data_IF_805774983830
#
_entry.id   IF_805774983830
#
_cell.length_a   1.000
_cell.length_b   1.000
_cell.length_c   1.000
_cell.angle_alpha   90.00
_cell.angle_beta   90.00
_cell.angle_gamma   90.00
#
_symmetry.space_group_name_H-M   'P 1'
#
loop_
_entity.id
_entity.type
_entity.pdbx_description
1 polymer ?
#
# COMPACT_ATOMS: atom_id res chain seq x y z
N UNK A 1 -3.72 -51.08 95.87
CA UNK A 1 -5.08 -51.45 95.96
C UNK A 1 -6.15 -50.25 95.51
N UNK A 2 -6.35 -50.91 93.87
CA UNK A 2 -7.46 -49.93 94.06
C UNK A 2 -8.37 -48.32 94.11
N UNK A 3 -8.78 -47.64 93.11
CA UNK A 3 -9.46 -47.78 91.59
C UNK A 3 -9.86 -46.48 91.75
N UNK A 4 -10.10 -46.01 90.26
CA UNK A 4 -10.77 -44.96 89.31
C UNK A 4 -11.13 -43.64 90.03
N UNK A 5 -10.91 -42.20 89.61
CA UNK A 5 -11.69 -41.75 89.03
C UNK A 5 -11.28 -40.80 88.06
N UNK A 6 -11.70 -41.08 86.69
CA UNK A 6 -11.59 -40.22 85.37
C UNK A 6 -12.83 -39.93 85.51
N UNK A 7 -12.54 -38.10 85.71
CA UNK A 7 -13.55 -37.30 85.81
C UNK A 7 -13.22 -37.08 84.18
N UNK A 8 -13.56 -37.01 82.96
CA UNK A 8 -13.91 -36.47 81.63
C UNK A 8 -14.01 -34.79 82.08
N UNK A 9 -13.09 -33.85 81.58
CA UNK A 9 -13.36 -32.36 81.28
C UNK A 9 -13.77 -32.80 79.90
N UNK A 10 -14.98 -32.61 79.97
CA UNK A 10 -15.82 -32.74 78.49
C UNK A 10 -16.08 -31.14 78.67
N UNK A 11 -14.57 -30.20 78.57
CA UNK A 11 -15.58 -28.77 78.36
C UNK A 11 -15.27 -28.57 76.60
N UNK A 12 -15.98 -28.60 76.12
CA UNK A 12 -17.09 -27.80 75.29
C UNK A 12 -16.40 -27.06 74.09
N UNK A 13 -15.38 -28.41 73.55
CA UNK A 13 -15.13 -28.16 71.86
C UNK A 13 -16.32 -27.76 71.10
N UNK A 14 -17.47 -28.08 71.58
CA UNK A 14 -18.73 -27.92 70.00
C UNK A 14 -18.96 -26.12 70.52
N UNK A 15 -18.21 -25.85 71.75
CA UNK A 15 -18.63 -23.92 71.75
C UNK A 15 -17.81 -23.15 71.39
N UNK A 16 -16.98 -23.80 70.72
CA UNK A 16 -15.09 -23.04 70.41
C UNK A 16 -15.82 -22.59 69.16
N UNK A 17 -15.73 -24.00 68.53
CA UNK A 17 -16.22 -23.81 66.80
C UNK A 17 -17.46 -22.55 66.64
N UNK A 18 -18.43 -22.40 67.37
CA UNK A 18 -19.55 -22.08 67.52
C UNK A 18 -19.33 -20.05 67.09
N UNK A 19 -18.22 -19.66 68.46
CA UNK A 19 -18.02 -18.50 68.41
C UNK A 19 -16.73 -18.35 67.82
N UNK A 20 -16.13 -18.77 67.08
CA UNK A 20 -15.31 -17.95 65.92
C UNK A 20 -15.72 -18.40 64.53
N UNK A 21 -16.83 -19.47 64.46
CA UNK A 21 -17.09 -19.86 62.96
C UNK A 21 -18.26 -18.78 62.51
N UNK A 22 -19.13 -18.43 63.79
CA UNK A 22 -20.10 -17.39 63.08
C UNK A 22 -19.72 -15.72 62.87
N UNK A 23 -18.77 -15.32 63.77
CA UNK A 23 -17.92 -14.04 63.62
C UNK A 23 -17.64 -13.96 61.94
N UNK A 24 -16.50 -14.78 61.82
CA UNK A 24 -15.93 -15.11 60.02
C UNK A 24 -17.11 -15.09 59.23
N UNK A 25 -17.90 -16.04 59.22
CA UNK A 25 -19.19 -16.51 58.57
C UNK A 25 -19.77 -15.05 58.21
N UNK A 26 -20.55 -14.32 59.35
CA UNK A 26 -20.89 -13.17 58.94
C UNK A 26 -20.20 -11.87 58.11
N UNK A 27 -18.54 -11.74 58.51
CA UNK A 27 -18.04 -10.95 57.53
C UNK A 27 -17.99 -11.49 56.41
N UNK A 28 -17.90 -12.90 56.15
CA UNK A 28 -17.35 -12.99 54.93
C UNK A 28 -18.93 -12.90 53.93
N UNK A 29 -20.31 -12.93 54.39
CA UNK A 29 -21.57 -13.02 54.00
C UNK A 29 -21.90 -11.07 53.86
N UNK A 30 -21.46 -10.37 54.85
CA UNK A 30 -21.01 -9.57 54.61
C UNK A 30 -20.31 -8.37 53.70
N UNK A 31 -18.77 -8.82 53.49
CA UNK A 31 -18.27 -8.42 52.68
C UNK A 31 -18.70 -8.78 50.82
N UNK A 32 -19.19 -10.35 51.02
CA UNK A 32 -20.13 -10.24 49.90
C UNK A 32 -21.21 -9.17 49.31
N UNK A 33 -22.42 -9.16 50.21
CA UNK A 33 -23.51 -8.47 50.02
C UNK A 33 -22.68 -6.85 49.33
N UNK A 34 -21.71 -6.48 50.13
CA UNK A 34 -20.91 -5.06 49.35
C UNK A 34 -19.94 -5.23 48.46
N UNK A 35 -19.58 -6.56 47.84
CA UNK A 35 -18.90 -6.33 46.47
C UNK A 35 -20.00 -6.70 45.75
N UNK A 36 -21.55 -7.30 45.65
CA UNK A 36 -22.27 -7.23 44.37
C UNK A 36 -22.64 -6.11 43.93
N UNK A 37 -23.24 -5.05 44.67
CA UNK A 37 -23.11 -3.75 43.44
C UNK A 37 -22.41 -2.97 43.36
N UNK A 38 -20.75 -3.38 43.41
CA UNK A 38 -19.89 -3.11 42.70
C UNK A 38 -19.57 -3.67 41.34
N UNK A 39 -19.67 -4.99 41.04
CA UNK A 39 -19.89 -5.39 40.07
C UNK A 39 -20.86 -5.19 38.86
N UNK A 40 -22.13 -5.21 39.46
CA UNK A 40 -23.16 -4.86 38.37
C UNK A 40 -22.94 -3.76 37.73
N UNK A 41 -22.22 -2.38 38.85
CA UNK A 41 -21.39 -1.12 38.02
C UNK A 41 -20.48 -1.30 37.01
N UNK A 42 -19.98 -2.33 37.15
CA UNK A 42 -18.35 -2.43 36.60
C UNK A 42 -19.70 -3.03 34.96
N UNK A 43 -20.02 -4.13 35.55
CA UNK A 43 -21.07 -4.76 33.46
C UNK A 43 -21.74 -3.49 33.01
N UNK A 44 -22.52 -2.42 33.86
CA UNK A 44 -23.05 -1.41 33.54
C UNK A 44 -22.34 -0.58 32.52
N UNK A 45 -21.11 -0.27 33.13
CA UNK A 45 -20.21 0.65 32.50
C UNK A 45 -19.32 -0.02 31.14
N UNK A 46 -19.04 -1.44 31.63
CA UNK A 46 -18.72 -1.83 30.02
C UNK A 46 -20.03 -2.13 29.39
N UNK A 47 -20.45 -2.56 29.30
CA UNK A 47 -22.04 -2.20 28.89
C UNK A 47 -22.14 -1.28 27.73
N UNK A 48 -22.40 -0.09 28.52
CA UNK A 48 -22.39 1.12 27.83
C UNK A 48 -21.13 1.67 27.31
N UNK A 49 -20.27 1.32 27.55
CA UNK A 49 -18.58 1.42 26.58
C UNK A 49 -18.74 0.67 25.45
N UNK A 50 -19.56 -0.50 25.51
CA UNK A 50 -19.40 -1.25 24.57
C UNK A 50 -20.23 -1.08 23.47
N UNK A 51 -21.30 -0.38 24.05
CA UNK A 51 -22.88 0.07 23.29
C UNK A 51 -22.44 1.86 22.45
N UNK A 52 -21.49 2.21 23.20
CA UNK A 52 -21.05 3.65 22.79
C UNK A 52 -19.99 3.66 21.76
N UNK A 53 -19.16 2.26 21.48
CA UNK A 53 -18.29 1.65 20.86
C UNK A 53 -18.93 1.43 19.35
N UNK A 54 -20.18 0.31 19.37
CA UNK A 54 -21.12 -0.07 18.56
C UNK A 54 -21.79 1.27 17.62
N UNK A 55 -22.05 2.07 18.43
CA UNK A 55 -22.70 3.45 17.72
C UNK A 55 -21.59 4.14 17.64
N UNK A 56 -20.28 4.16 17.93
CA UNK A 56 -19.27 5.18 16.80
C UNK A 56 -18.63 3.99 15.50
N UNK A 57 -18.68 3.10 15.77
CA UNK A 57 -18.10 2.74 14.79
C UNK A 57 -19.66 2.53 13.46
N UNK A 58 -20.90 2.33 13.68
CA UNK A 58 -22.04 2.56 12.80
C UNK A 58 -21.86 3.54 12.69
N UNK A 59 -21.59 4.80 13.29
CA UNK A 59 -21.34 5.80 12.69
C UNK A 59 -20.71 6.36 11.68
N UNK A 60 -19.09 6.01 11.96
CA UNK A 60 -17.99 5.92 11.01
C UNK A 60 -18.44 5.12 9.61
N UNK A 61 -18.76 3.92 9.82
CA UNK A 61 -19.47 3.28 8.66
C UNK A 61 -19.93 4.44 7.67
N UNK A 62 -21.64 4.69 8.56
CA UNK A 62 -22.25 5.75 8.03
C UNK A 62 -21.76 7.09 7.06
N UNK A 63 -20.03 7.43 7.89
CA UNK A 63 -20.06 8.66 7.14
C UNK A 63 -19.11 8.09 5.98
N UNK A 64 -18.36 7.10 6.39
CA UNK A 64 -17.34 6.36 5.14
C UNK A 64 -18.47 6.39 3.81
N UNK A 65 -19.79 5.63 4.37
CA UNK A 65 -20.91 5.21 2.88
C UNK A 65 -20.73 6.86 1.98
N UNK A 66 -21.30 7.51 2.98
CA UNK A 66 -21.43 8.85 2.12
C UNK A 66 -20.53 9.35 1.95
N UNK A 67 -19.34 9.34 2.18
CA UNK A 67 -18.07 10.20 1.73
C UNK A 67 -17.88 8.89 0.11
N UNK A 68 -17.65 8.04 0.26
CA UNK A 68 -17.81 6.95 -1.04
C UNK A 68 -18.58 6.96 -2.00
N UNK A 69 -20.15 7.47 -1.47
CA UNK A 69 -21.05 8.28 -2.46
C UNK A 69 -21.03 9.23 -2.98
N UNK A 70 -20.62 10.59 -2.02
CA UNK A 70 -20.53 11.74 -2.97
C UNK A 70 -19.51 11.78 -4.26
N UNK A 71 -18.27 10.57 -4.03
CA UNK A 71 -17.07 10.65 -5.11
C UNK A 71 -17.66 9.89 -6.41
N UNK A 72 -18.77 9.32 -6.17
CA UNK A 72 -19.62 8.63 -7.18
C UNK A 72 -20.53 9.11 -8.02
N UNK A 73 -20.65 10.58 -7.00
CA UNK A 73 -21.76 11.40 -7.83
C UNK A 73 -20.63 12.37 -8.77
N UNK A 74 -19.93 13.21 -7.98
CA UNK A 74 -18.76 13.85 -8.67
C UNK A 74 -18.07 13.21 -10.39
N UNK A 75 -17.94 11.66 -10.26
CA UNK A 75 -17.60 11.76 -11.63
C UNK A 75 -18.49 12.11 -12.77
N UNK A 76 -18.04 12.70 -13.72
CA UNK A 76 -18.88 12.10 -15.21
C UNK A 76 -19.92 11.23 -15.08
N UNK A 77 -20.82 11.05 -16.63
CA UNK A 77 -21.81 9.01 -16.19
C UNK A 77 -20.74 8.75 -17.14
N UNK A 78 -19.72 9.30 -17.85
CA UNK A 78 -19.31 8.24 -18.66
C UNK A 78 -18.14 7.73 -17.98
N UNK A 79 -17.05 8.53 -16.91
CA UNK A 79 -16.64 7.98 -15.77
C UNK A 79 -16.79 7.14 -15.02
N UNK A 80 -18.29 7.42 -14.51
CA UNK A 80 -19.03 5.87 -13.50
C UNK A 80 -18.99 4.88 -14.39
N UNK A 81 -19.44 4.91 -15.80
CA UNK A 81 -19.43 3.86 -16.46
C UNK A 81 -18.01 2.77 -16.35
N UNK A 82 -17.19 3.74 -16.68
CA UNK A 82 -15.94 3.42 -17.11
C UNK A 82 -15.44 2.64 -15.68
N UNK A 83 -15.82 3.52 -14.58
CA UNK A 83 -15.54 2.53 -12.77
C UNK A 83 -16.48 2.01 -12.51
N UNK A 84 -17.33 0.93 -13.24
CA UNK A 84 -17.87 0.30 -13.36
C UNK A 84 -17.15 -1.18 -13.81
N UNK A 85 -16.90 -0.61 -15.23
CA UNK A 85 -16.30 -1.49 -16.11
C UNK A 85 -14.78 -2.02 -15.08
N UNK A 86 -14.10 -0.80 -14.97
CA UNK A 86 -13.10 -1.79 -13.71
C UNK A 86 -13.46 -2.35 -12.80
N UNK A 87 -14.22 -2.09 -12.01
CA UNK A 87 -14.56 -2.69 -10.83
C UNK A 87 -15.09 -4.19 -11.32
N UNK A 88 -15.84 -4.62 -12.45
CA UNK A 88 -16.32 -5.66 -13.22
C UNK A 88 -15.01 -6.75 -13.35
N UNK A 89 -13.65 -5.67 -14.11
CA UNK A 89 -12.13 -6.51 -14.15
C UNK A 89 -11.74 -6.53 -13.20
N UNK A 90 -11.62 -5.85 -11.89
CA UNK A 90 -11.12 -5.97 -10.67
C UNK A 90 -12.00 -7.34 -10.05
N UNK A 91 -12.78 -7.58 -9.68
CA UNK A 91 -14.12 -9.05 -9.29
C UNK A 91 -13.84 -10.39 -10.42
N UNK A 92 -12.79 -10.65 -11.63
CA UNK A 92 -12.76 -11.38 -12.32
C UNK A 92 -13.62 -11.50 -13.33
N UNK A 93 -14.19 -10.87 -13.71
CA UNK A 93 -14.68 -10.63 -15.27
C UNK A 93 -14.08 -10.57 -16.33
N UNK A 94 -14.72 -11.50 -17.30
CA UNK A 94 -13.82 -11.21 -19.09
C UNK A 94 -14.93 -10.39 -19.77
N UNK A 95 -14.15 -10.05 -20.62
CA UNK A 95 -14.71 -9.56 -22.02
C UNK A 95 -15.41 -8.40 -21.73
N UNK A 96 -15.05 -7.77 -20.80
CA UNK A 96 -15.54 -6.60 -20.40
C UNK A 96 -15.13 -5.57 -21.17
N UNK A 97 -16.53 -4.73 -22.15
CA UNK A 97 -16.76 -3.29 -22.92
C UNK A 97 -17.43 -2.20 -22.96
N UNK A 98 -16.91 -1.63 -22.88
CA UNK A 98 -17.83 -0.01 -22.52
C UNK A 98 -18.69 -0.03 -23.96
N UNK A 99 -19.88 -0.53 -24.00
CA UNK A 99 -20.67 0.13 -25.17
C UNK A 99 -21.14 1.60 -25.15
N UNK A 100 -20.37 2.64 -25.59
CA UNK A 100 -20.57 4.06 -25.56
C UNK A 100 -20.80 4.28 -26.69
N UNK A 101 -22.21 4.73 -26.11
CA UNK A 101 -23.06 5.94 -27.66
C UNK A 101 -24.35 6.39 -27.10
N UNK A 102 -24.68 7.40 -28.36
CA UNK A 102 -26.19 7.64 -28.36
C UNK A 102 -26.72 6.49 -29.60
N UNK A 103 -27.62 4.95 -28.64
CA UNK A 103 -27.74 4.31 -29.83
C UNK A 103 -27.84 3.13 -29.03
N UNK A 104 -27.21 2.92 -28.07
CA UNK A 104 -27.04 1.56 -27.50
C UNK A 104 -28.05 1.06 -26.81
N UNK A 105 -29.28 1.00 -27.39
CA UNK A 105 -30.42 0.86 -26.55
C UNK A 105 -30.79 1.05 -24.81
N UNK A 106 -29.42 1.29 -24.20
CA UNK A 106 -29.70 1.50 -22.76
C UNK A 106 -28.50 0.56 -21.84
N UNK A 107 -27.77 0.02 -22.73
CA UNK A 107 -26.69 -1.30 -21.88
C UNK A 107 -25.34 -0.09 -22.28
N UNK A 108 -24.86 -0.09 -21.12
CA UNK A 108 -23.37 0.88 -21.13
C UNK A 108 -22.25 -0.02 -21.34
N UNK A 109 -22.55 -1.26 -20.79
CA UNK A 109 -21.50 -2.01 -20.54
C UNK A 109 -21.82 -3.99 -21.18
N UNK A 110 -20.91 -4.30 -21.73
CA UNK A 110 -21.05 -5.73 -21.93
C UNK A 110 -19.96 -6.60 -21.25
N UNK A 111 -20.43 -7.62 -20.31
CA UNK A 111 -19.18 -8.35 -19.42
C UNK A 111 -19.59 -9.89 -19.47
N UNK A 112 -18.77 -10.78 -19.40
CA UNK A 112 -19.24 -12.29 -19.10
C UNK A 112 -18.25 -12.73 -17.50
N UNK A 113 -19.28 -13.75 -17.27
CA UNK A 113 -18.65 -14.17 -15.99
C UNK A 113 -19.35 -15.73 -15.95
N UNK A 114 -18.83 -16.83 -15.38
CA UNK A 114 -19.08 -18.01 -15.42
C UNK A 114 -19.78 -18.64 -16.81
N UNK A 115 -19.01 -18.02 -17.83
CA UNK A 115 -19.55 -18.65 -19.24
C UNK A 115 -21.16 -18.26 -19.73
N UNK A 116 -21.48 -16.80 -18.94
CA UNK A 116 -22.09 -16.54 -19.03
C UNK A 116 -22.30 -14.54 -19.81
N UNK A 117 -23.38 -14.48 -20.46
CA UNK A 117 -23.15 -13.29 -20.92
C UNK A 117 -23.85 -12.07 -20.31
N UNK A 118 -23.35 -11.04 -20.10
CA UNK A 118 -23.94 -9.73 -18.86
C UNK A 118 -24.40 -8.46 -19.86
N UNK A 119 -25.67 -8.12 -19.99
CA UNK A 119 -25.56 -6.78 -20.09
C UNK A 119 -25.73 -5.75 -18.69
N UNK A 120 -24.97 -4.62 -19.03
CA UNK A 120 -24.67 -3.94 -17.60
C UNK A 120 -25.32 -2.45 -17.77
N UNK A 121 -26.01 -1.79 -17.31
CA UNK A 121 -26.83 -0.31 -17.17
C UNK A 121 -26.70 0.64 -16.01
N UNK A 122 -25.59 1.45 -15.98
CA UNK A 122 -25.36 2.69 -15.08
C UNK A 122 -26.23 3.63 -15.35
N UNK A 123 -26.89 4.03 -14.22
CA UNK A 123 -27.38 5.07 -13.72
C UNK A 123 -27.12 6.04 -12.16
N UNK A 124 -26.22 6.85 -12.95
CA UNK A 124 -25.41 8.11 -11.72
C UNK A 124 -26.34 8.74 -11.41
N UNK A 125 -27.36 8.32 -10.58
CA UNK A 125 -28.48 9.48 -9.72
C UNK A 125 -28.74 9.46 -8.38
N UNK A 126 -28.68 10.88 -8.19
CA UNK A 126 -29.40 11.36 -6.80
C UNK A 126 -30.34 10.40 -6.22
N UNK A 127 -31.48 10.21 -6.83
CA UNK A 127 -33.09 10.28 -6.43
C UNK A 127 -32.83 8.63 -6.56
N UNK A 128 -33.90 8.10 -6.13
CA UNK A 128 -34.13 6.36 -6.33
C UNK A 128 -34.39 6.50 -7.89
N UNK A 129 -34.27 5.22 -8.42
CA UNK A 129 -34.53 4.51 -9.26
C UNK A 129 -35.67 4.02 -10.08
N UNK A 130 -36.31 4.36 -10.87
CA UNK A 130 -37.82 4.05 -10.62
C UNK A 130 -38.18 2.68 -12.22
N UNK A 131 -39.06 2.11 -12.09
CA UNK A 131 -39.05 0.63 -12.64
C UNK A 131 -39.35 1.16 -14.48
N UNK A 132 -38.88 1.72 -14.90
CA UNK A 132 -39.20 2.08 -16.34
C UNK A 132 -37.48 1.68 -16.30
N UNK A 133 -36.78 1.72 -16.18
CA UNK A 133 -35.37 1.29 -16.67
C UNK A 133 -35.09 -0.60 -16.45
N UNK A 134 -35.51 -0.58 -15.25
CA UNK A 134 -35.30 -2.24 -15.20
C UNK A 134 -36.48 -2.73 -16.81
N UNK A 135 -37.44 -2.42 -17.25
CA UNK A 135 -38.20 -2.73 -18.22
C UNK A 135 -37.57 -2.71 -19.00
N UNK A 136 -36.40 -1.07 -19.43
CA UNK A 136 -35.78 -1.54 -21.24
C UNK A 136 -34.47 -2.28 -20.69
N UNK A 137 -33.33 -2.36 -19.77
CA UNK A 137 -32.97 -3.46 -19.58
C UNK A 137 -33.38 -4.90 -19.58
N UNK A 138 -34.60 -4.99 -19.24
CA UNK A 138 -35.27 -6.47 -19.22
C UNK A 138 -35.36 -6.66 -21.03
N UNK A 139 -36.18 -5.65 -21.93
CA UNK A 139 -36.41 -5.75 -23.16
C UNK A 139 -35.12 -5.43 -24.21
N UNK A 140 -33.96 -4.96 -23.26
CA UNK A 140 -32.55 -4.76 -24.34
C UNK A 140 -31.72 -6.30 -23.83
N UNK A 141 -32.32 -7.33 -23.06
CA UNK A 141 -31.42 -8.55 -22.68
C UNK A 141 -31.91 -9.49 -23.65
N UNK A 142 -33.58 -9.50 -23.73
CA UNK A 142 -34.10 -10.54 -24.97
C UNK A 142 -33.86 -9.96 -26.28
N UNK A 143 -33.18 -9.15 -26.61
CA UNK A 143 -33.31 -8.32 -28.40
C UNK A 143 -31.42 -8.83 -28.64
N UNK A 144 -30.48 -8.37 -27.35
CA UNK A 144 -29.31 -9.20 -27.68
C UNK A 144 -29.08 -10.25 -27.35
N UNK A 145 -29.98 -11.30 -26.96
CA UNK A 145 -30.02 -12.73 -26.44
C UNK A 145 -28.88 -12.75 -25.30
N UNK A 146 -28.82 -11.89 -23.86
CA UNK A 146 -27.97 -12.02 -22.76
C UNK A 146 -28.61 -13.11 -22.03
N UNK A 147 -27.59 -13.51 -21.16
CA UNK A 147 -28.39 -14.65 -20.28
C UNK A 147 -28.52 -13.70 -18.84
N UNK A 148 -28.35 -12.91 -18.80
CA UNK A 148 -28.61 -12.25 -17.52
C UNK A 148 -28.25 -10.76 -17.48
N UNK A 149 -28.70 -9.50 -16.66
CA UNK A 149 -28.49 -8.05 -16.91
C UNK A 149 -28.19 -7.73 -15.38
N UNK A 150 -27.81 -6.56 -15.43
CA UNK A 150 -27.28 -5.63 -13.72
C UNK A 150 -27.70 -4.60 -14.25
N UNK A 151 -28.39 -3.89 -12.83
CA UNK A 151 -28.78 -2.29 -13.19
C UNK A 151 -28.30 -1.85 -12.29
N UNK A 152 -26.96 -1.07 -11.93
CA UNK A 152 -26.03 -0.33 -11.43
C UNK A 152 -26.26 0.97 -11.09
N UNK A 153 -27.18 1.32 -9.60
CA UNK A 153 -26.98 3.00 -9.55
C UNK A 153 -26.89 3.24 -8.51
N UNK A 154 -25.83 4.63 -8.47
CA UNK A 154 -25.60 5.08 -7.14
C UNK A 154 -26.62 5.58 -5.98
N UNK A 155 -27.75 5.27 -6.18
CA UNK A 155 -29.00 5.06 -5.24
C UNK A 155 -29.60 3.99 -5.05
N UNK A 156 -30.95 4.47 -4.30
CA UNK A 156 -31.45 2.98 -4.20
C UNK A 156 -32.48 2.77 -4.99
N UNK A 157 -33.05 2.08 -5.43
CA UNK A 157 -34.28 1.64 -6.08
C UNK A 157 -36.00 1.44 -5.21
N UNK A 158 -36.45 2.16 -5.72
CA UNK A 158 -38.17 2.29 -5.59
C UNK A 158 -38.26 0.95 -5.44
N UNK A 159 -39.45 0.38 -4.34
CA UNK A 159 -39.94 -0.56 -4.05
C UNK A 159 -40.57 -1.31 -5.76
N UNK A 160 -41.54 -0.62 -6.24
CA UNK A 160 -41.86 -1.42 -7.24
C UNK A 160 -40.76 -1.73 -8.10
N UNK A 161 -39.50 -1.04 -8.45
CA UNK A 161 -38.48 -1.39 -9.18
C UNK A 161 -38.13 -2.73 -8.84
N UNK A 162 -38.10 -2.88 -7.36
CA UNK A 162 -37.57 -4.69 -6.81
C UNK A 162 -38.54 -5.54 -7.08
N UNK A 163 -39.71 -5.13 -7.41
CA UNK A 163 -41.02 -6.19 -7.65
C UNK A 163 -40.22 -6.13 -8.99
N UNK A 164 -40.53 -5.66 -9.86
CA UNK A 164 -40.50 -5.38 -11.63
C UNK A 164 -39.44 -6.48 -11.80
N UNK A 165 -37.73 -6.52 -10.98
CA UNK A 165 -36.93 -7.20 -11.35
C UNK A 165 -37.16 -8.68 -10.57
N UNK A 166 -38.38 -8.81 -9.69
CA UNK A 166 -38.34 -9.96 -9.41
C UNK A 166 -38.94 -11.09 -10.43
N UNK A 167 -38.24 -11.97 -10.12
CA UNK A 167 -38.42 -13.56 -11.38
C UNK A 167 -37.79 -13.04 -12.60
N UNK A 168 -36.72 -11.78 -13.13
CA UNK A 168 -36.49 -11.75 -14.12
C UNK A 168 -35.13 -11.98 -14.03
N UNK A 169 -34.49 -11.92 -15.21
CA UNK A 169 -32.92 -11.89 -15.22
C UNK A 169 -31.86 -10.69 -15.07
N UNK A 170 -32.21 -9.96 -13.80
CA UNK A 170 -32.04 -8.57 -14.16
C UNK A 170 -31.27 -8.46 -12.58
N UNK A 171 -30.39 -8.47 -12.06
CA UNK A 171 -29.91 -8.06 -10.43
C UNK A 171 -29.86 -6.32 -10.63
N UNK A 172 -30.00 -5.88 -9.19
CA UNK A 172 -30.45 -4.61 -9.11
C UNK A 172 -28.70 -4.49 -8.16
N UNK A 173 -27.88 -3.70 -8.65
CA UNK A 173 -27.09 -3.18 -7.48
C UNK A 173 -27.50 -1.81 -7.18
N UNK A 174 -27.34 -1.60 -5.91
CA UNK A 174 -28.07 -0.19 -5.04
C UNK A 174 -26.67 0.66 -4.55
N UNK A 175 -26.96 1.61 -4.05
CA UNK A 175 -25.39 2.38 -3.56
C UNK A 175 -24.82 1.53 -2.77
N UNK A 176 -25.50 0.68 -1.39
CA UNK A 176 -24.91 -0.35 -0.64
C UNK A 176 -24.26 -1.55 -1.31
N UNK A 177 -25.00 -2.70 -2.08
CA UNK A 177 -24.66 -3.08 -2.75
C UNK A 177 -23.27 -2.70 -3.99
N UNK A 178 -23.17 -1.98 -4.23
CA UNK A 178 -21.72 -1.35 -5.34
C UNK A 178 -21.12 -1.23 -4.62
N UNK A 179 -20.70 0.19 -3.31
CA UNK A 179 -20.22 -0.23 -2.40
C UNK A 179 -19.52 -1.21 -1.44
N UNK A 180 -20.33 -2.22 -1.52
CA UNK A 180 -19.93 -3.71 -0.83
C UNK A 180 -18.82 -3.93 -2.00
N UNK A 181 -19.66 -4.21 -3.49
CA UNK A 181 -18.42 -4.50 -4.19
C UNK A 181 -17.16 -3.88 -4.68
N UNK A 182 -17.17 -3.10 -4.54
CA UNK A 182 -15.84 -1.70 -4.08
C UNK A 182 -14.98 -2.21 -3.35
N UNK A 183 -15.53 -2.70 -2.39
CA UNK A 183 -14.52 -3.35 -1.08
C UNK A 183 -14.43 -4.65 -0.97
N UNK A 184 -15.38 -5.32 -1.93
CA UNK A 184 -14.50 -6.86 -2.50
C UNK A 184 -13.46 -6.85 -2.94
N UNK A 185 -13.80 -6.16 -4.17
CA UNK A 185 -12.28 -5.57 -5.49
C UNK A 185 -10.86 -5.42 -4.41
N UNK A 186 -11.18 -4.18 -3.72
CA UNK A 186 -9.74 -3.88 -3.15
C UNK A 186 -9.72 -5.26 -2.02
N UNK A 187 -10.64 -6.19 -1.67
CA UNK A 187 -9.94 -7.50 -1.07
C UNK A 187 -9.10 -7.99 -1.44
N UNK A 188 -9.89 -8.34 -2.99
CA UNK A 188 -9.17 -9.27 -3.65
C UNK A 188 -8.23 -8.98 -4.00
N UNK A 189 -7.56 -7.78 -4.41
CA UNK A 189 -6.20 -7.02 -5.04
C UNK A 189 -5.37 -6.93 -3.54
N UNK A 190 -5.65 -6.89 -2.62
CA UNK A 190 -5.02 -6.92 -1.21
C UNK A 190 -4.61 -7.94 -0.82
N UNK A 191 -5.16 -9.16 -0.96
CA UNK A 191 -4.87 -10.81 -0.38
C UNK A 191 -4.00 -10.93 -2.06
N UNK A 192 -3.72 -10.18 -3.08
CA UNK A 192 -3.12 -10.82 -4.23
C UNK A 192 -1.17 -9.98 -3.97
N UNK A 193 -1.29 -8.92 -3.39
CA UNK A 193 -0.49 -8.33 -2.97
C UNK A 193 0.47 -8.30 -2.28
N UNK A 194 -0.24 -9.31 -0.95
CA UNK A 194 0.35 -9.95 0.55
C UNK A 194 0.69 -10.88 -0.37
N UNK A 195 0.27 -11.68 -0.62
CA UNK A 195 0.55 -13.37 -1.48
C UNK A 195 2.23 -13.00 -2.29
N UNK A 196 1.79 -11.91 -3.29
CA UNK A 196 2.97 -11.35 -4.34
C UNK A 196 4.38 -11.04 -3.27
N UNK A 197 3.88 -10.30 -2.81
CA UNK A 197 5.01 -10.05 -1.36
C UNK A 197 5.65 -11.37 -0.30
N UNK A 198 4.53 -12.20 -0.02
CA UNK A 198 5.00 -13.03 0.83
C UNK A 198 6.26 -14.01 -0.34
N UNK A 199 5.94 -14.28 -1.48
CA UNK A 199 6.53 -14.92 -2.13
C UNK A 199 7.94 -14.59 -2.64
N UNK A 200 8.00 -12.72 -2.83
CA UNK A 200 9.36 -12.38 -3.39
C UNK A 200 9.99 -12.83 -1.83
N UNK A 201 9.71 -12.62 -0.26
CA UNK A 201 10.58 -12.60 0.96
C UNK A 201 11.00 -14.17 0.72
N UNK A 202 10.40 -15.13 0.57
CA UNK A 202 10.78 -16.05 0.36
C UNK A 202 11.87 -16.01 -0.38
N UNK A 203 11.50 -16.12 -1.64
CA UNK A 203 12.66 -15.98 -2.34
C UNK A 203 13.79 -14.91 -2.27
N UNK A 204 13.88 -13.95 -1.46
CA UNK A 204 15.08 -13.02 -0.71
C UNK A 204 15.76 -13.51 0.46
N UNK A 205 14.84 -14.32 1.90
CA UNK A 205 15.27 -15.00 2.37
C UNK A 205 16.48 -16.70 2.05
N UNK A 206 15.77 -17.36 0.70
CA UNK A 206 16.69 -18.23 0.24
C UNK A 206 18.02 -17.71 -0.16
N UNK A 207 17.86 -16.70 -1.26
CA UNK A 207 19.48 -15.60 -1.52
C UNK A 207 20.24 -15.54 -0.87
N UNK A 208 19.42 -14.95 0.50
CA UNK A 208 20.61 -14.52 1.39
C UNK A 208 20.72 -15.54 2.03
N UNK A 209 20.61 -16.81 2.07
CA UNK A 209 20.78 -17.88 3.12
C UNK A 209 21.65 -18.71 2.21
N UNK A 210 21.55 -18.93 0.82
CA UNK A 210 22.50 -19.76 -0.23
C UNK A 210 23.95 -18.62 -0.36
N UNK A 211 23.84 -17.56 -0.34
CA UNK A 211 24.83 -16.46 -0.47
C UNK A 211 25.95 -16.51 1.30
N UNK A 212 25.52 -17.10 2.08
CA UNK A 212 25.87 -17.04 3.01
C UNK A 212 26.41 -18.65 3.21
N UNK A 213 25.61 -19.56 2.96
CA UNK A 213 26.66 -20.77 2.40
C UNK A 213 27.57 -20.50 1.70
N UNK A 214 27.60 -20.42 0.51
CA UNK A 214 28.44 -20.16 -0.19
C UNK A 214 29.74 -19.24 0.38
N UNK A 215 29.75 -18.19 1.14
CA UNK A 215 30.49 -17.27 1.80
C UNK A 215 31.01 -18.27 2.92
N UNK A 216 30.49 -19.04 3.77
CA UNK A 216 30.94 -20.09 4.53
C UNK A 216 31.93 -21.51 3.91
N UNK A 217 31.60 -22.02 2.61
CA UNK A 217 32.12 -22.69 1.81
C UNK A 217 33.51 -22.08 1.52
N UNK A 218 33.23 -20.70 0.68
CA UNK A 218 34.60 -20.22 0.32
C UNK A 218 35.71 -19.54 1.43
N UNK A 219 34.87 -19.36 2.80
CA UNK A 219 36.11 -19.09 4.35
C UNK A 219 36.93 -20.80 4.28
N UNK A 220 36.32 -21.75 4.39
CA UNK A 220 36.51 -22.99 4.61
C UNK A 220 37.22 -23.40 3.51
N UNK A 221 37.60 -23.01 2.42
CA UNK A 221 38.77 -23.36 1.29
C UNK A 221 39.49 -21.96 1.19
N UNK A 222 39.48 -20.95 1.69
CA UNK A 222 40.36 -20.01 1.97
C UNK A 222 41.64 -19.88 3.16
N UNK A 223 41.15 -20.50 4.15
CA UNK A 223 41.31 -20.66 5.27
C UNK A 223 41.23 -18.95 6.12
N UNK A 224 41.12 -19.25 7.43
CA UNK A 224 40.74 -18.20 8.76
C UNK A 224 42.26 -17.44 8.49
N UNK A 225 42.26 -15.74 8.19
CA UNK A 225 43.64 -15.38 8.46
C UNK A 225 44.00 -15.46 9.91
N UNK A 226 45.49 -15.79 9.97
CA UNK A 226 45.45 -15.86 11.47
C UNK A 226 46.22 -14.98 11.80
N UNK A 227 45.37 -14.30 12.66
CA UNK A 227 45.69 -12.50 13.68
C UNK A 227 46.96 -13.18 14.63
N UNK A 228 48.23 -13.15 14.38
CA UNK A 228 49.11 -13.40 15.01
C UNK A 228 49.36 -12.15 15.63
N UNK A 229 49.03 -11.79 17.01
CA UNK A 229 49.31 -10.64 17.90
C UNK A 229 50.87 -11.03 18.37
N UNK A 230 51.81 -10.00 18.23
CA UNK A 230 52.88 -10.03 18.53
C UNK A 230 53.10 -8.47 19.58
N UNK A 231 53.75 -9.16 20.63
CA UNK A 231 54.13 -8.45 22.11
C UNK A 231 54.03 -7.45 22.17
N UNK A 232 53.88 -6.38 21.57
CA UNK A 232 53.73 -4.62 21.48
C UNK A 232 52.48 -4.66 20.71
N UNK A 233 51.88 -4.33 21.40
CA UNK A 233 50.24 -3.63 20.41
C UNK A 233 50.03 -3.01 19.40
N UNK A 234 50.87 -3.22 18.21
CA UNK A 234 50.57 -2.43 16.92
C UNK A 234 50.38 -3.53 15.83
N UNK A 235 49.50 -3.49 14.68
CA UNK A 235 48.55 -3.64 13.86
C UNK A 235 49.86 -3.78 12.90
N UNK A 236 50.27 -4.80 12.74
CA UNK A 236 51.56 -4.84 11.69
C UNK A 236 51.02 -6.01 10.50
N UNK A 237 50.42 -5.41 8.97
CA UNK A 237 50.16 -6.24 7.86
C UNK A 237 51.36 -7.20 7.46
N UNK A 238 51.42 -8.42 7.81
CA UNK A 238 52.62 -9.18 7.08
C UNK A 238 52.14 -9.46 6.17
N UNK A 239 53.00 -8.99 5.08
CA UNK A 239 52.81 -9.07 3.46
C UNK A 239 52.72 -10.46 2.92
N UNK A 240 51.73 -10.52 1.84
CA UNK A 240 52.01 -11.62 0.61
C UNK A 240 53.28 -10.84 -0.58
N UNK A 241 53.84 -11.51 -0.64
CA UNK A 241 55.26 -11.56 -1.67
C UNK A 241 55.22 -11.26 -2.70
N UNK A 242 56.42 -11.02 -3.20
CA UNK A 242 56.66 -9.74 -4.30
C UNK A 242 56.15 -9.57 -5.28
N UNK A 243 55.94 -8.86 -6.14
CA UNK A 243 55.88 -9.58 -7.71
C UNK A 243 57.38 -8.98 -8.37
N UNK A 244 57.81 -10.56 -8.93
CA UNK A 244 59.09 -10.51 -9.63
C UNK A 244 58.84 -9.18 -11.38
N UNK A 245 60.46 -8.39 -10.68
CA UNK A 245 60.52 -7.77 -12.32
C UNK A 245 61.62 -8.24 -12.89
N UNK A 246 61.11 -8.62 -14.30
CA UNK A 246 61.75 -8.57 -15.69
C UNK A 246 61.29 -7.79 -16.09
N UNK A 247 62.14 -6.39 -16.39
CA UNK A 247 62.75 -5.77 -17.58
C UNK A 247 63.92 -5.40 -17.90
N UNK A 248 64.59 -5.73 -18.26
CA UNK A 248 66.50 -5.74 -18.93
C UNK A 248 66.61 -4.78 -19.37
N UNK A 249 67.36 -3.58 -18.90
CA UNK A 249 67.93 -2.83 -19.49
C UNK A 249 69.12 -3.60 -20.48
N UNK A 250 68.89 -2.76 -22.10
CA UNK A 250 69.40 -2.62 -22.83
C UNK A 250 71.08 -1.64 -22.67
N UNK A 251 72.28 -2.07 -23.10
CA UNK A 251 74.06 -1.92 -23.27
C UNK A 251 74.41 -2.31 -24.30
N UNK A 252 74.46 -1.50 -25.57
CA UNK A 252 75.60 -1.65 -26.52
C UNK A 252 74.95 -0.35 -27.53
N UNK A 253 75.47 0.81 -27.95
CA UNK A 253 77.42 0.70 -27.53
C UNK A 253 77.74 2.50 -28.30
N UNK A 254 78.52 3.09 -28.60
CA UNK A 254 79.15 3.94 -29.13
C UNK A 254 78.87 5.67 -28.34
N UNK A 255 79.97 6.11 -27.24
CA UNK A 255 81.27 6.81 -28.01
C UNK A 255 81.26 8.46 -28.29
N UNK A 256 82.42 8.95 -27.81
CA UNK A 256 82.37 10.14 -27.84
C UNK A 256 81.96 11.68 -26.91
N UNK A 257 83.07 11.70 -25.88
CA UNK A 257 84.17 12.85 -25.98
C UNK A 257 83.04 13.99 -26.72
N UNK A 258 83.45 15.26 -26.11
CA UNK A 258 84.12 16.01 -24.93
C UNK A 258 84.12 17.98 -25.27
N UNK A 259 84.39 18.42 -23.89
CA UNK A 259 84.02 19.45 -24.35
C UNK A 259 84.58 20.90 -25.22
N UNK A 260 83.91 22.10 -24.75
CA UNK A 260 84.82 23.40 -25.25
C UNK A 260 84.92 24.26 -26.80
N UNK A 261 84.48 25.21 -26.85
CA UNK A 261 84.00 26.10 -26.67
C UNK A 261 84.16 27.41 -28.02
N UNK A 262 83.56 28.17 -27.92
CA UNK A 262 83.78 29.92 -27.84
C UNK A 262 83.33 30.58 -29.42
N UNK A 263 82.63 30.94 -29.36
CA UNK A 263 81.76 32.21 -30.40
C UNK A 263 80.79 32.65 -30.52
N UNK A 264 80.89 34.28 -30.09
CA UNK A 264 79.56 35.21 -31.43
C UNK A 264 78.21 34.78 -31.33
N UNK A 265 77.23 35.41 -31.13
CA UNK A 265 76.31 36.67 -31.26
C UNK A 265 75.15 36.34 -32.30
N UNK A 266 74.05 36.45 -31.90
CA UNK A 266 73.07 36.84 -32.36
C UNK A 266 71.78 36.19 -32.97
N UNK A 267 70.34 36.64 -32.72
CA UNK A 267 69.53 36.23 -32.92
C UNK A 267 68.17 35.45 -32.23
N UNK A 268 67.20 35.98 -31.45
CA UNK A 268 65.89 35.54 -31.17
C UNK A 268 65.43 34.44 -31.77
N UNK A 269 64.03 34.01 -31.44
CA UNK A 269 63.16 34.06 -30.44
C UNK A 269 62.90 32.64 -29.25
N UNK A 270 61.91 32.90 -28.13
CA UNK A 270 60.50 32.12 -27.86
C UNK A 270 61.06 30.97 -26.75
N UNK A 271 60.15 31.73 -25.78
CA UNK A 271 59.37 31.42 -24.67
C UNK A 271 60.02 30.18 -23.63
N UNK A 272 60.49 30.40 -22.73
CA UNK A 272 60.31 29.41 -21.88
C UNK A 272 58.91 29.29 -20.94
N UNK A 273 58.56 28.22 -20.77
CA UNK A 273 57.17 27.91 -19.87
C UNK A 273 57.56 27.59 -18.72
N UNK A 274 56.74 28.46 -17.96
CA UNK A 274 56.38 28.57 -16.26
C UNK A 274 55.75 27.41 -16.12
N UNK A 275 56.31 26.49 -14.90
CA UNK A 275 55.88 25.65 -14.08
C UNK A 275 54.34 25.60 -13.46
N UNK A 276 53.57 24.89 -14.21
CA UNK A 276 51.56 24.65 -13.72
C UNK A 276 51.46 24.42 -12.49
N UNK A 277 50.96 24.87 -11.91
CA UNK A 277 50.39 24.61 -9.86
C UNK A 277 49.58 23.05 -10.10
N UNK A 278 50.24 22.52 -9.25
CA UNK A 278 49.28 21.22 -9.31
C UNK A 278 47.39 21.68 -9.28
N UNK A 279 46.90 20.93 -9.73
CA UNK A 279 45.16 21.16 -9.56
C UNK A 279 44.98 20.76 -8.29
N UNK A 280 44.54 22.34 -7.48
CA UNK A 280 43.69 21.88 -6.39
C UNK A 280 42.47 20.93 -6.16
N UNK A 281 42.33 20.01 -5.41
CA UNK A 281 40.97 18.99 -5.63
C UNK A 281 40.11 19.68 -5.23
N UNK A 282 38.91 19.81 -5.96
CA UNK A 282 37.80 20.87 -5.90
C UNK A 282 37.02 19.55 -4.65
N UNK A 283 36.76 20.22 -3.56
CA UNK A 283 35.55 19.69 -3.41
C UNK A 283 34.73 19.09 -3.80
N UNK A 284 34.15 17.73 -3.79
CA UNK A 284 33.03 16.87 -4.12
C UNK A 284 32.03 17.58 -4.01
N UNK A 285 31.10 18.03 -4.64
CA UNK A 285 29.92 18.81 -3.97
C UNK A 285 29.06 17.65 -3.31
N UNK A 286 28.73 17.82 -1.85
CA UNK A 286 27.90 17.04 -0.77
C UNK A 286 26.55 16.72 -1.93
N UNK A 287 26.07 15.91 -1.53
CA UNK A 287 25.23 14.98 -2.05
C UNK A 287 23.69 15.83 -2.05
N UNK A 288 23.33 16.51 -2.89
CA UNK A 288 21.81 17.29 -2.74
C UNK A 288 20.65 16.42 -2.11
N UNK A 289 20.30 16.73 -0.96
CA UNK A 289 19.26 15.84 -0.03
C UNK A 289 18.17 15.95 -1.69
N UNK A 290 17.77 14.81 -2.13
CA UNK A 290 16.76 14.53 -3.15
C UNK A 290 15.66 14.72 -2.44
N UNK A 291 14.67 16.29 -3.39
CA UNK A 291 13.25 16.27 -2.70
C UNK A 291 12.78 14.92 -2.68
N UNK A 292 12.14 14.57 -1.13
CA UNK A 292 10.86 13.98 -0.83
C UNK A 292 9.90 14.34 -1.92
N UNK A 293 9.71 13.98 -2.84
CA UNK A 293 8.34 14.32 -3.43
C UNK A 293 7.38 13.40 -2.76
N UNK A 294 6.20 14.09 -2.73
CA UNK A 294 5.08 13.29 -2.17
C UNK A 294 4.49 12.23 -2.91
N UNK A 295 3.91 11.80 -2.56
CA UNK A 295 3.38 10.63 -3.14
C UNK A 295 2.15 9.70 -2.55
N UNK A 296 1.29 9.41 -3.43
CA UNK A 296 -0.07 9.16 -3.70
C UNK A 296 -0.42 7.11 -4.03
N UNK A 297 -1.39 7.27 -3.27
CA UNK A 297 -1.82 5.60 -3.67
C UNK A 297 -2.75 6.02 -4.41
N UNK A 298 -2.88 5.05 -5.78
CA UNK A 298 -4.25 4.85 -6.40
C UNK A 298 -5.19 4.31 -6.18
N UNK A 299 -5.99 4.53 -5.77
CA UNK A 299 -7.48 3.83 -5.60
C UNK A 299 -8.02 2.81 -6.19
N UNK A 300 -8.22 2.96 -7.57
CA UNK A 300 -9.07 1.67 -8.05
C UNK A 300 -8.19 1.70 -10.10
N UNK A 301 -7.22 2.47 -9.94
CA UNK A 301 -6.85 2.44 -11.51
C UNK A 301 -7.61 3.86 -12.03
N UNK A 302 -7.01 4.05 -13.48
CA UNK A 302 -7.21 4.78 -14.57
C UNK A 302 -6.35 5.10 -15.50
N UNK A 303 -6.96 6.23 -16.00
CA UNK A 303 -6.23 6.13 -16.91
C UNK A 303 -5.10 7.63 -17.07
N UNK A 304 -3.99 7.11 -17.38
CA UNK A 304 -2.88 8.67 -17.71
C UNK A 304 -2.84 8.89 -18.65
N UNK A 305 -2.98 10.76 -18.62
CA UNK A 305 -3.04 11.22 -20.31
C UNK A 305 -2.14 12.71 -20.76
N UNK A 306 -2.13 12.62 -21.87
CA UNK A 306 -1.13 13.48 -22.06
C UNK A 306 -1.53 15.10 -21.15
N UNK A 307 -2.79 15.10 -21.11
CA UNK A 307 -3.47 16.50 -21.22
C UNK A 307 -4.76 16.50 -19.62
N UNK A 308 -4.70 17.20 -18.86
CA UNK A 308 -5.57 17.47 -17.84
C UNK A 308 -7.24 17.22 -18.66
N UNK A 309 -7.44 16.25 -19.32
CA UNK A 309 -8.66 16.44 -20.04
C UNK A 309 -9.42 14.75 -20.26
N UNK A 310 -10.53 14.62 -19.78
CA UNK A 310 -10.99 13.55 -20.25
C UNK A 310 -11.19 13.29 -21.49
N UNK A 311 -10.73 14.48 -22.77
CA UNK A 311 -10.78 14.25 -24.08
C UNK A 311 -9.20 13.88 -24.66
N UNK A 312 -8.22 14.13 -23.46
CA UNK A 312 -6.66 13.59 -23.53
C UNK A 312 -6.76 12.58 -24.28
N UNK A 313 -5.44 12.40 -25.11
CA UNK A 313 -4.52 10.71 -25.41
C UNK A 313 -4.30 10.05 -23.76
N UNK A 314 -4.81 8.84 -24.02
CA UNK A 314 -4.42 7.91 -22.86
C UNK A 314 -3.23 7.65 -23.25
N UNK A 315 -1.65 7.82 -22.37
CA UNK A 315 -0.63 7.70 -22.38
C UNK A 315 -0.63 6.37 -21.93
N UNK A 316 -1.03 6.27 -20.87
CA UNK A 316 -0.84 4.99 -19.48
C UNK A 316 -1.67 4.66 -18.77
N UNK A 317 -2.04 3.55 -18.73
CA UNK A 317 -2.70 3.26 -17.31
C UNK A 317 -2.57 2.79 -16.13
N UNK A 318 -3.26 3.47 -14.83
CA UNK A 318 -2.33 3.12 -13.45
C UNK A 318 -3.52 2.17 -12.91
N UNK A 319 -3.14 1.06 -12.00
CA UNK A 319 -3.80 0.14 -11.16
C UNK A 319 -4.11 0.57 -9.64
N UNK A 320 -5.07 0.25 -9.36
CA UNK A 320 -5.65 0.00 -8.07
C UNK A 320 -3.91 -0.45 -7.19
N UNK A 321 -4.07 0.74 -5.96
CA UNK A 321 -2.44 0.40 -5.20
C UNK A 321 -1.30 1.02 -5.63
N UNK A 322 -0.94 1.09 -6.84
CA UNK A 322 0.39 1.77 -7.82
C UNK A 322 0.60 3.42 -6.53
N UNK A 323 1.54 3.61 -6.22
CA UNK A 323 2.37 4.24 -5.83
C UNK A 323 2.67 5.03 -6.33
N UNK A 324 1.99 6.44 -7.11
CA UNK A 324 2.71 7.58 -7.83
C UNK A 324 2.90 8.59 -7.04
N UNK A 325 4.29 9.47 -8.17
CA UNK A 325 4.74 10.45 -7.14
C UNK A 325 3.86 11.96 -8.07
N UNK A 326 3.37 13.03 -7.33
CA UNK A 326 2.71 13.82 -6.98
C UNK A 326 3.86 15.05 -7.64
N UNK A 327 3.21 15.85 -8.91
CA UNK A 327 4.24 16.85 -9.18
C UNK A 327 3.24 18.08 -9.28
N UNK A 328 2.04 18.13 -9.34
CA UNK A 328 1.18 19.42 -8.98
C UNK A 328 0.03 19.02 -9.79
N UNK A 329 -0.83 20.26 -9.60
CA UNK A 329 -2.41 20.35 -9.83
C UNK A 329 -2.93 21.74 -10.28
N UNK A 330 -3.57 21.32 -11.59
CA UNK A 330 -4.79 22.21 -12.20
C UNK A 330 -5.50 23.19 -11.24
N UNK A 331 -5.51 24.39 -11.64
CA UNK A 331 -5.71 25.73 -10.60
C UNK A 331 -7.31 25.21 -10.10
N UNK A 332 -8.02 24.09 -10.68
CA UNK A 332 -9.36 23.93 -10.16
C UNK A 332 -9.20 22.23 -9.41
N UNK A 333 -8.11 21.91 -9.21
CA UNK A 333 -7.56 20.96 -8.25
C UNK A 333 -8.75 19.61 -8.56
N UNK A 334 -8.69 19.44 -10.02
CA UNK A 334 -9.47 18.53 -10.48
C UNK A 334 -8.51 17.34 -11.14
N UNK A 335 -7.41 17.70 -11.46
CA UNK A 335 -6.23 17.25 -12.20
C UNK A 335 -5.04 17.17 -11.92
N UNK A 336 -4.43 15.96 -11.61
CA UNK A 336 -3.13 16.05 -10.73
C UNK A 336 -2.11 15.39 -11.76
N UNK A 337 -1.11 16.04 -11.92
CA UNK A 337 0.31 15.77 -13.11
C UNK A 337 0.96 14.88 -11.89
N UNK A 338 1.04 13.32 -12.55
CA UNK A 338 2.05 12.67 -12.03
C UNK A 338 2.97 11.77 -12.52
N UNK A 339 4.10 11.18 -12.07
CA UNK A 339 4.68 9.85 -12.25
C UNK A 339 4.21 8.68 -11.39
N UNK A 340 4.27 7.76 -12.92
CA UNK A 340 4.05 6.15 -12.57
C UNK A 340 5.28 5.21 -12.06
N UNK A 341 5.06 4.19 -11.52
CA UNK A 341 6.03 3.39 -11.33
C UNK A 341 6.93 2.73 -12.98
N UNK A 342 6.11 3.09 -14.22
CA UNK A 342 6.88 2.62 -15.16
C UNK A 342 7.42 4.39 -15.80
N UNK A 343 8.12 5.20 -14.63
CA UNK A 343 8.28 6.10 -15.07
C UNK A 343 7.83 7.21 -16.32
N UNK A 344 6.59 6.89 -16.43
CA UNK A 344 5.54 7.89 -18.05
C UNK A 344 4.97 8.91 -16.84
N UNK A 345 5.21 9.87 -16.97
CA UNK A 345 4.77 11.44 -16.78
C UNK A 345 3.20 11.39 -17.28
N UNK A 346 2.69 11.87 -16.60
CA UNK A 346 0.80 12.47 -17.11
C UNK A 346 0.35 12.69 -16.24
N UNK A 347 -1.27 13.28 -16.70
CA UNK A 347 -2.42 13.59 -15.95
C UNK A 347 -3.12 12.71 -15.79
N UNK A 348 -3.90 12.55 -14.09
CA UNK A 348 -4.49 11.94 -13.80
C UNK A 348 -5.79 12.29 -13.30
N UNK A 349 -6.95 12.15 -13.14
CA UNK A 349 -8.37 12.60 -12.15
C UNK A 349 -7.57 12.46 -11.03
N UNK A 350 -7.90 13.59 -9.89
CA UNK A 350 -8.22 13.68 -8.56
C UNK A 350 -8.88 12.27 -8.28
N UNK A 351 -10.22 12.26 -8.60
CA UNK A 351 -10.59 10.84 -7.70
C UNK A 351 -10.20 9.44 -7.56
N UNK A 352 -8.77 9.22 -8.94
CA UNK A 352 -8.40 7.92 -9.05
C UNK A 352 -7.54 7.65 -7.40
N UNK A 353 -6.79 8.93 -6.97
CA UNK A 353 -6.05 9.14 -5.70
C UNK A 353 -6.54 8.94 -4.59
N UNK A 354 -6.11 8.77 -3.25
CA UNK A 354 -6.14 8.79 -1.66
C UNK A 354 -4.54 9.53 -1.89
N UNK A 355 -4.93 10.59 -1.60
CA UNK A 355 -4.04 11.84 -0.88
C UNK A 355 -4.25 12.40 0.51
N UNK A 356 -4.00 12.56 1.11
CA UNK A 356 -3.74 13.42 2.42
C UNK A 356 -3.84 14.84 2.07
N UNK A 357 -5.13 15.45 2.69
CA UNK A 357 -5.41 16.90 2.52
C UNK A 357 -4.49 18.06 2.66
N UNK A 358 -3.72 17.70 3.18
CA UNK A 358 -2.32 18.30 4.05
C UNK A 358 -1.56 18.09 2.96
N UNK A 359 -1.09 17.08 1.70
CA UNK A 359 -0.19 16.87 1.53
C UNK A 359 -0.80 16.92 -0.27
N UNK A 360 -2.03 17.23 -0.40
CA UNK A 360 -2.49 18.21 -1.78
C UNK A 360 -2.56 19.48 -1.36
N UNK A 361 -2.68 20.44 -0.65
CA UNK A 361 -2.39 21.38 -0.45
C UNK A 361 -0.72 22.02 -0.49
N UNK A 362 0.13 21.52 -0.66
CA UNK A 362 1.08 21.45 -0.77
C UNK A 362 1.81 21.90 -2.38
N UNK A 363 0.83 20.96 -3.08
CA UNK A 363 0.97 20.86 -4.70
C UNK A 363 1.34 22.13 -5.44
N UNK A 364 1.83 22.25 -5.69
CA UNK A 364 2.10 23.58 -6.82
C UNK A 364 1.25 23.60 -8.18
N UNK A 365 0.75 24.48 -8.58
CA UNK A 365 -0.06 24.75 -9.34
C UNK A 365 0.15 24.91 -10.59
N UNK A 366 0.04 23.96 -11.65
CA UNK A 366 0.94 24.19 -12.92
C UNK A 366 -0.68 23.97 -13.99
N UNK A 367 0.09 24.62 -14.94
CA UNK A 367 -1.00 24.98 -16.37
C UNK A 367 -0.70 24.18 -16.84
N UNK A 368 -1.78 23.55 -17.96
CA UNK A 368 -2.00 23.01 -18.67
C UNK A 368 -1.20 22.28 -19.85
#
# INVERSE_FOLDING_TARGET
MARRSRQRSSYNSSNLHATIVMPTFLAILGSLTLVQPLLWQIVFIIGSLSVIFLINQWLIDLRILRLRRRQLLELSPSEFEQRVALLLEDLGWKNVVIRGGSGDRGVDITAERDGLRYLVQCKRYSKSVGPNYVRDLVGALHIQGADRAILVATSSFTPQSRLEARGQAVELWDDKILLQRLSDAERIHNAQQVQRNQDRMLLALGTFGLNLVLAGIALLFAGIPQITLNGQGTLVQSGGAPLRTANTASSSNLQSQGSSSAGIGVVKPTSQATPTPAPTSTPTPAPTPTPIRPTAIVFNGGNVRAEPSLKGAVLDQIHANETVVLLGRTADGVWLRIINPRQQEGWVHRSLLTIEPTVEATLPVIAP
#
